data_IF_703825803431
#
_entry.id   IF_703825803431
#
_cell.length_a   1.000
_cell.length_b   1.000
_cell.length_c   1.000
_cell.angle_alpha   90.00
_cell.angle_beta   90.00
_cell.angle_gamma   90.00
#
_symmetry.space_group_name_H-M   'P 1'
#
loop_
_entity.id
_entity.type
_entity.pdbx_description
1 polymer ?
#
# COMPACT_ATOMS: atom_id res chain seq x y z
N UNK A 1 27.22 26.59 -0.33
CA UNK A 1 26.69 25.37 -0.94
C UNK A 1 24.99 25.99 -0.95
N UNK A 2 24.34 26.20 -1.75
CA UNK A 2 23.06 26.69 -2.43
C UNK A 2 22.28 25.54 -2.07
N UNK A 3 21.55 25.10 -0.94
CA UNK A 3 20.72 24.04 -0.99
C UNK A 3 19.65 24.18 -2.37
N UNK A 4 19.47 23.24 -3.08
CA UNK A 4 18.12 23.62 -4.23
C UNK A 4 16.87 23.78 -3.25
N UNK A 5 16.41 24.74 -3.84
CA UNK A 5 15.00 24.91 -3.44
C UNK A 5 14.33 23.98 -3.54
N UNK A 6 14.02 22.72 -3.82
CA UNK A 6 13.48 21.51 -4.32
C UNK A 6 14.27 20.57 -3.97
N UNK A 7 15.14 20.03 -2.77
CA UNK A 7 15.95 18.80 -2.73
C UNK A 7 14.55 17.49 -1.73
N UNK A 8 14.21 16.86 -2.88
CA UNK A 8 13.23 15.31 -1.94
C UNK A 8 14.39 15.32 -1.07
N UNK A 9 13.26 14.99 0.15
CA UNK A 9 14.29 14.06 0.89
C UNK A 9 14.59 12.54 0.67
N UNK A 10 15.90 11.97 0.90
CA UNK A 10 16.60 10.45 0.64
C UNK A 10 15.67 9.38 1.07
N UNK A 11 14.82 9.51 2.36
CA UNK A 11 13.89 8.71 2.51
C UNK A 11 12.71 8.89 1.82
N UNK A 12 12.16 9.52 1.15
CA UNK A 12 10.83 9.95 0.19
C UNK A 12 11.33 9.17 -0.92
N UNK A 13 12.63 9.37 -1.65
CA UNK A 13 12.88 9.19 -2.69
C UNK A 13 13.02 7.55 -2.97
N UNK A 14 14.32 6.86 -1.62
CA UNK A 14 14.32 5.68 -1.86
C UNK A 14 12.69 4.93 -1.40
N UNK A 15 11.91 5.27 -0.43
CA UNK A 15 10.63 4.59 -0.73
C UNK A 15 10.04 4.75 -2.02
N UNK A 16 10.17 5.44 -2.68
CA UNK A 16 9.40 5.48 -4.13
C UNK A 16 9.94 4.13 -5.18
N UNK A 17 11.40 4.47 -5.07
CA UNK A 17 11.92 3.27 -5.68
C UNK A 17 11.42 1.97 -5.25
N UNK A 18 11.31 1.50 -3.81
CA UNK A 18 11.18 0.49 -3.45
C UNK A 18 9.42 0.20 -4.01
N UNK A 19 8.72 1.50 -4.14
CA UNK A 19 7.77 1.38 -4.93
C UNK A 19 7.36 0.96 -6.16
N UNK A 20 8.60 1.50 -6.85
CA UNK A 20 8.47 1.26 -7.93
C UNK A 20 8.50 -0.86 -8.40
N UNK A 21 9.69 -0.62 -7.56
CA UNK A 21 10.23 -2.14 -7.29
C UNK A 21 8.95 -3.16 -7.38
N UNK A 22 8.26 -2.85 -5.80
CA UNK A 22 7.08 -3.58 -6.03
C UNK A 22 6.18 -3.74 -6.98
N UNK A 23 5.83 -3.20 -7.71
CA UNK A 23 4.45 -2.42 -8.83
C UNK A 23 5.01 -3.23 -9.77
N UNK A 24 6.33 -3.20 -10.21
CA UNK A 24 7.16 -4.26 -11.58
C UNK A 24 7.18 -5.46 -11.16
N UNK A 25 6.92 -5.77 -9.65
CA UNK A 25 7.41 -7.47 -9.40
C UNK A 25 6.15 -7.89 -9.20
N UNK A 26 5.23 -7.41 -9.08
CA UNK A 26 3.85 -7.44 -8.86
C UNK A 26 2.57 -6.66 -9.79
N UNK A 27 2.42 -6.63 -11.25
CA UNK A 27 2.19 -5.86 -11.76
C UNK A 27 0.04 -6.28 -11.38
N UNK A 28 -0.48 -7.21 -11.17
CA UNK A 28 -1.47 -7.49 -10.45
C UNK A 28 -2.41 -7.37 -9.73
N UNK A 29 -1.39 -8.23 -8.48
CA UNK A 29 -1.41 -8.56 -7.22
C UNK A 29 -0.56 -8.40 -6.20
N UNK A 30 -0.65 -7.65 -5.08
CA UNK A 30 0.75 -7.62 -4.43
C UNK A 30 0.44 -8.75 -2.84
N UNK A 31 1.31 -9.19 -2.81
CA UNK A 31 1.42 -10.35 -1.40
C UNK A 31 1.09 -9.06 -0.29
N UNK A 32 -0.07 -9.17 0.91
CA UNK A 32 0.19 -8.48 2.06
C UNK A 32 1.57 -8.51 2.70
N UNK A 33 2.60 -9.72 3.12
CA UNK A 33 3.58 -9.60 3.27
C UNK A 33 4.64 -8.56 2.52
N UNK A 34 4.39 -8.25 1.12
CA UNK A 34 5.85 -7.40 0.55
C UNK A 34 5.13 -6.09 0.91
N UNK A 35 3.48 -5.68 0.68
CA UNK A 35 2.72 -4.50 1.00
C UNK A 35 3.49 -4.70 2.84
N UNK A 36 3.43 -5.25 3.85
CA UNK A 36 3.73 -4.73 5.12
C UNK A 36 5.09 -4.00 5.20
N UNK A 37 5.92 -4.71 4.27
CA UNK A 37 7.40 -4.61 4.28
C UNK A 37 7.54 -2.96 3.68
N UNK A 38 7.07 -2.49 2.62
CA UNK A 38 7.49 -1.18 2.31
C UNK A 38 7.12 -0.36 3.56
N UNK A 39 5.60 -0.68 3.76
CA UNK A 39 5.07 0.21 5.08
C UNK A 39 5.85 0.52 6.02
N UNK A 40 6.90 -1.16 6.92
CA UNK A 40 7.05 -1.08 7.77
C UNK A 40 6.76 -1.70 8.76
N UNK A 41 5.81 -2.13 8.95
CA UNK A 41 4.70 -2.85 9.68
C UNK A 41 4.37 -4.43 9.82
N UNK A 42 4.09 -5.26 10.54
CA UNK A 42 3.97 -6.50 10.55
C UNK A 42 2.80 -6.76 9.79
N UNK A 43 3.19 -7.78 9.15
CA UNK A 43 1.69 -8.49 8.21
C UNK A 43 0.28 -8.73 8.85
N UNK A 44 0.86 -9.19 10.22
CA UNK A 44 -0.50 -9.10 11.21
C UNK A 44 -1.33 -8.19 11.43
N UNK A 45 -1.02 -7.27 11.31
CA UNK A 45 -1.34 -5.44 11.57
C UNK A 45 -1.58 -5.50 10.38
N UNK A 46 -1.40 -5.27 9.00
CA UNK A 46 -2.21 -5.25 7.96
C UNK A 46 -3.04 -6.32 7.62
N UNK A 47 -3.45 -7.28 7.57
CA UNK A 47 -4.91 -8.42 7.70
C UNK A 47 -5.81 -7.23 8.47
N UNK A 48 -5.39 -7.11 10.03
CA UNK A 48 -6.11 -6.88 10.62
C UNK A 48 -6.94 -5.25 9.88
N UNK A 49 -5.66 -4.59 9.64
CA UNK A 49 -6.56 -2.86 8.38
C UNK A 49 -7.27 -3.47 7.92
N UNK A 50 -6.76 -4.22 6.73
CA UNK A 50 -8.41 -4.76 5.70
C UNK A 50 -9.24 -5.44 6.33
N UNK A 51 -9.13 -6.09 7.43
CA UNK A 51 -10.55 -6.94 7.98
C UNK A 51 -11.26 -5.83 8.80
N UNK A 52 -10.95 -4.91 9.10
CA UNK A 52 -11.51 -3.34 10.01
C UNK A 52 -12.15 -2.56 8.68
N UNK A 53 -11.71 -2.61 7.78
CA UNK A 53 -12.00 -1.83 6.16
C UNK A 53 -10.87 -0.64 5.99
N UNK A 54 -10.35 -0.67 7.07
CA UNK A 54 -9.29 0.78 6.99
C UNK A 54 -8.50 0.98 5.68
N UNK A 55 -7.81 -0.12 5.45
CA UNK A 55 -7.36 -0.33 4.39
C UNK A 55 -7.89 -0.74 2.64
N UNK A 56 -8.23 0.18 2.37
CA UNK A 56 -8.92 0.17 0.99
C UNK A 56 -8.11 -0.71 -0.39
N UNK A 57 -7.01 -0.20 -0.26
CA UNK A 57 -6.22 -1.28 -1.44
C UNK A 57 -6.42 -2.59 -1.18
N UNK A 58 -6.40 -3.05 -0.32
CA UNK A 58 -6.51 -4.32 0.22
C UNK A 58 -8.58 -5.02 0.80
N UNK A 59 -8.72 -5.94 0.10
CA UNK A 59 -9.92 -7.08 0.58
C UNK A 59 -9.35 -8.30 1.06
N UNK A 60 -10.47 -8.63 1.86
CA UNK A 60 -10.49 -9.94 2.52
C UNK A 60 -11.49 -10.69 2.22
N UNK A 61 -11.78 -12.30 1.75
CA UNK A 61 -13.14 -13.26 1.60
C UNK A 61 -12.76 -14.45 2.74
N UNK A 62 -14.05 -14.70 2.60
CA UNK A 62 -14.07 -16.21 3.03
C UNK A 62 -14.69 -17.25 2.68
N UNK A 63 -13.83 -18.32 2.03
CA UNK A 63 -14.76 -19.61 1.49
C UNK A 63 -15.65 -20.50 2.07
N UNK A 64 -17.07 -20.20 2.16
CA UNK A 64 -18.34 -20.61 3.02
C UNK A 64 -17.52 -20.80 4.49
N UNK A 65 -17.69 -22.01 4.40
CA UNK A 65 -17.33 -22.01 6.28
C UNK A 65 -15.90 -22.41 6.54
N UNK A 66 -15.10 -22.11 5.78
CA UNK A 66 -13.46 -22.72 5.57
C UNK A 66 -13.03 -21.07 7.16
N UNK A 67 -12.28 -21.73 7.84
CA UNK A 67 -12.00 -20.76 8.58
C UNK A 67 -10.73 -20.00 8.56
N UNK A 68 -10.06 -20.21 6.92
CA UNK A 68 -9.07 -19.28 6.91
C UNK A 68 -9.77 -17.79 6.02
N UNK A 69 -9.05 -17.15 6.05
CA UNK A 69 -9.27 -16.09 5.14
C UNK A 69 -8.04 -15.46 4.09
N UNK A 70 -9.08 -15.19 3.01
CA UNK A 70 -7.88 -14.99 1.47
C UNK A 70 -7.99 -13.64 2.10
N UNK A 71 -6.35 -12.82 1.92
CA UNK A 71 -6.18 -11.53 1.71
C UNK A 71 -5.54 -11.23 0.13
N UNK A 72 -6.15 -9.96 -0.13
CA UNK A 72 -5.38 -9.92 -1.89
C UNK A 72 -5.49 -7.91 -1.94
N UNK A 73 -4.06 -7.66 -1.95
CA UNK A 73 -4.40 -6.18 -2.35
C UNK A 73 -4.15 -5.97 -3.80
N UNK A 74 -4.50 -4.98 -4.53
CA UNK A 74 -4.79 -4.88 -5.72
C UNK A 74 -3.56 -3.67 -6.21
N UNK A 75 -3.20 -3.90 -6.97
CA UNK A 75 -1.68 -2.90 -7.49
C UNK A 75 -1.84 -1.91 -7.67
N UNK A 76 -3.04 -1.91 -8.70
CA UNK A 76 -3.26 -0.53 -9.44
C UNK A 76 -4.21 0.61 -8.08
N UNK A 77 -5.00 0.39 -7.03
CA UNK A 77 -5.41 0.94 -6.05
C UNK A 77 -4.64 0.81 -4.95
N UNK A 78 -3.59 0.29 -5.06
CA UNK A 78 -2.17 0.31 -4.07
C UNK A 78 -1.49 1.86 -4.13
N UNK A 79 -1.08 1.62 -5.58
CA UNK A 79 0.03 2.64 -5.95
C UNK A 79 -0.66 3.87 -5.99
N UNK A 80 -2.02 4.12 -6.40
CA UNK A 80 -2.85 4.99 -6.19
C UNK A 80 -3.10 5.52 -4.81
N UNK A 81 -3.26 4.75 -3.94
CA UNK A 81 -3.22 5.36 -2.61
C UNK A 81 -2.30 5.22 -1.99
N UNK A 82 -1.16 4.93 -2.33
CA UNK A 82 0.52 5.42 -1.64
C UNK A 82 0.95 6.55 -2.41
N UNK A 83 0.76 6.96 -3.97
CA UNK A 83 0.87 8.26 -4.90
C UNK A 83 0.50 9.31 -4.15
N UNK A 84 -0.60 9.39 -4.40
CA UNK A 84 -2.24 10.20 -4.61
C UNK A 84 -2.41 10.43 -3.06
N UNK A 85 -2.38 11.55 -2.52
CA UNK A 85 -3.26 12.43 -1.42
C UNK A 85 -4.93 12.39 -1.58
N UNK A 86 -5.47 12.15 -0.89
CA UNK A 86 -6.77 11.62 -0.99
C UNK A 86 -6.90 13.63 -1.35
N UNK A 87 -7.54 13.36 -2.79
CA UNK A 87 -8.76 14.74 -3.13
C UNK A 87 -9.72 14.58 -2.87
N UNK A 88 -9.82 15.57 -1.17
CA UNK A 88 -10.93 15.48 -0.81
C UNK A 88 -12.08 16.41 -1.83
N UNK A 89 -12.90 16.31 -2.41
CA UNK A 89 -13.79 17.05 -3.50
C UNK A 89 -15.04 17.66 -2.52
N UNK A 90 -14.91 17.47 -0.95
CA UNK A 90 -15.58 18.02 0.05
C UNK A 90 -15.13 19.42 0.34
N UNK A 91 -13.78 19.67 -0.08
CA UNK A 91 -13.29 21.27 0.25
C UNK A 91 -13.55 22.35 -0.76
N UNK A 92 -15.37 22.58 -1.22
CA UNK A 92 -15.77 23.43 -1.84
C UNK A 92 -16.84 23.39 -1.88
#
# INVERSE_FOLDING_TARGET
MTTPLFQIPKPIMENMEKLNELVEKYPLDIPVPEVAKLMGMKPECLRAAIDCGTFKPGYSWRKGVAQNKGYKIATIPFYLWYTQSWISAELF
#
